data_IF_115972889556
#
_entry.id   IF_115972889556
#
_cell.length_a   1.000
_cell.length_b   1.000
_cell.length_c   1.000
_cell.angle_alpha   90.00
_cell.angle_beta   90.00
_cell.angle_gamma   90.00
#
_symmetry.space_group_name_H-M   'P 1'
#
loop_
_entity.id
_entity.type
_entity.pdbx_description
1 polymer ?
2 polymer ?
3 water ?
#
# COMPACT_ATOMS: atom_id res chain seq x y z
N UNK A 1 13.13 -3.09 28.35
CA UNK A 1 12.52 -2.88 27.04
C UNK A 1 12.88 -1.50 26.51
N UNK A 2 12.45 -0.47 27.24
CA UNK A 2 12.87 0.89 26.94
C UNK A 2 14.38 1.00 26.97
N UNK A 3 15.00 0.29 27.92
CA UNK A 3 16.45 0.23 28.01
C UNK A 3 17.05 -0.38 26.74
N UNK A 4 16.55 -1.54 26.33
CA UNK A 4 17.04 -2.15 25.09
C UNK A 4 16.82 -1.23 23.90
N UNK A 5 15.63 -0.61 23.83
CA UNK A 5 15.28 0.20 22.66
C UNK A 5 16.23 1.38 22.52
N UNK A 6 16.55 2.05 23.63
CA UNK A 6 17.49 3.15 23.56
C UNK A 6 18.87 2.67 23.15
N UNK A 7 19.28 1.50 23.63
CA UNK A 7 20.56 0.94 23.20
C UNK A 7 20.56 0.68 21.70
N UNK A 8 19.53 0.00 21.20
CA UNK A 8 19.47 -0.30 19.77
C UNK A 8 19.45 0.98 18.95
N UNK A 9 18.71 2.00 19.41
CA UNK A 9 18.71 3.29 18.72
C UNK A 9 20.14 3.81 18.59
N UNK A 10 20.89 3.80 19.68
CA UNK A 10 22.29 4.20 19.63
C UNK A 10 23.07 3.32 18.64
N UNK A 11 22.84 2.02 18.69
CA UNK A 11 23.56 1.07 17.85
C UNK A 11 23.23 1.21 16.36
N UNK A 12 22.24 2.04 16.01
CA UNK A 12 22.06 2.35 14.60
C UNK A 12 23.20 3.19 14.05
N UNK A 13 24.02 3.76 14.92
CA UNK A 13 25.06 4.67 14.48
C UNK A 13 26.36 3.97 14.11
N UNK A 14 26.53 2.74 14.54
CA UNK A 14 27.71 1.98 14.15
C UNK A 14 27.34 0.98 13.06
N UNK A 15 28.07 0.97 11.95
CA UNK A 15 27.80 -0.02 10.89
C UNK A 15 27.82 -1.46 11.38
N UNK A 16 28.64 -1.77 12.39
CA UNK A 16 28.75 -3.15 12.85
C UNK A 16 27.51 -3.59 13.60
N UNK A 17 26.79 -2.64 14.21
CA UNK A 17 25.65 -2.96 15.05
C UNK A 17 24.32 -2.56 14.42
N UNK A 18 24.36 -1.92 13.26
CA UNK A 18 23.19 -1.25 12.71
C UNK A 18 22.08 -2.24 12.35
N UNK A 19 22.43 -3.29 11.60
CA UNK A 19 21.41 -4.22 11.11
C UNK A 19 20.72 -4.92 12.27
N UNK A 20 21.50 -5.41 13.24
CA UNK A 20 20.90 -6.07 14.38
C UNK A 20 19.96 -5.12 15.11
N UNK A 21 20.36 -3.86 15.23
CA UNK A 21 19.53 -2.87 15.92
C UNK A 21 18.24 -2.63 15.17
N UNK A 22 18.33 -2.47 13.85
CA UNK A 22 17.11 -2.35 13.04
C UNK A 22 16.17 -3.52 13.27
N UNK A 23 16.70 -4.74 13.20
CA UNK A 23 15.87 -5.93 13.32
C UNK A 23 15.24 -6.01 14.70
N UNK A 24 16.02 -5.68 15.75
CA UNK A 24 15.50 -5.76 17.11
C UNK A 24 14.43 -4.71 17.37
N UNK A 25 14.68 -3.47 16.93
CA UNK A 25 13.68 -2.42 17.06
C UNK A 25 12.40 -2.79 16.32
N UNK A 26 12.53 -3.28 15.09
CA UNK A 26 11.37 -3.75 14.34
C UNK A 26 10.60 -4.80 15.13
N UNK A 27 11.30 -5.72 15.79
CA UNK A 27 10.59 -6.75 16.56
C UNK A 27 9.79 -6.15 17.71
N UNK A 28 10.16 -4.96 18.19
CA UNK A 28 9.46 -4.34 19.30
C UNK A 28 8.21 -3.58 18.88
N UNK A 29 7.95 -3.44 17.58
CA UNK A 29 6.73 -2.72 17.20
C UNK A 29 5.48 -3.52 17.55
N UNK A 30 5.61 -4.82 17.76
CA UNK A 30 4.48 -5.65 18.17
C UNK A 30 4.09 -5.42 19.62
N UNK A 31 5.04 -5.10 20.48
CA UNK A 31 4.81 -5.16 21.92
C UNK A 31 5.05 -3.84 22.66
N UNK A 32 5.63 -2.83 22.02
CA UNK A 32 5.94 -1.58 22.70
C UNK A 32 5.06 -0.48 22.12
N UNK A 33 3.95 -0.13 22.78
CA UNK A 33 3.02 0.84 22.20
C UNK A 33 3.62 2.22 22.00
N UNK A 34 4.55 2.61 22.84
CA UNK A 34 5.21 3.91 22.74
C UNK A 34 6.45 3.89 21.85
N UNK A 35 6.63 2.85 21.04
CA UNK A 35 7.83 2.79 20.20
C UNK A 35 7.88 3.95 19.22
N UNK A 36 6.74 4.31 18.62
CA UNK A 36 6.79 5.35 17.59
C UNK A 36 7.27 6.69 18.12
N UNK A 37 6.71 7.27 19.22
CA UNK A 37 7.29 8.53 19.72
C UNK A 37 8.74 8.38 20.16
N UNK A 38 9.10 7.24 20.76
CA UNK A 38 10.50 7.02 21.09
C UNK A 38 11.37 7.13 19.85
N UNK A 39 10.95 6.50 18.75
CA UNK A 39 11.69 6.64 17.51
C UNK A 39 11.69 8.08 17.03
N UNK A 40 10.51 8.70 17.00
CA UNK A 40 10.40 10.01 16.37
C UNK A 40 11.23 11.06 17.10
N UNK A 41 11.24 11.01 18.43
CA UNK A 41 11.87 12.05 19.25
C UNK A 41 13.29 11.73 19.64
N UNK A 42 13.77 10.52 19.40
CA UNK A 42 15.18 10.22 19.56
C UNK A 42 15.96 10.89 18.43
N UNK A 43 16.89 11.77 18.79
CA UNK A 43 17.65 12.51 17.79
C UNK A 43 18.34 11.55 16.81
N UNK A 44 18.15 11.81 15.52
CA UNK A 44 18.82 11.08 14.46
C UNK A 44 18.14 9.82 14.00
N UNK A 45 17.18 9.29 14.78
CA UNK A 45 16.62 7.98 14.52
C UNK A 45 15.83 7.95 13.21
N UNK A 46 14.91 8.90 13.03
CA UNK A 46 14.16 8.98 11.77
C UNK A 46 15.11 9.15 10.60
N UNK A 47 16.13 10.01 10.77
CA UNK A 47 17.11 10.21 9.70
C UNK A 47 17.86 8.92 9.38
N UNK A 48 18.19 8.13 10.40
CA UNK A 48 18.86 6.86 10.14
C UNK A 48 17.97 5.92 9.33
N UNK A 49 16.68 5.86 9.66
CA UNK A 49 15.76 5.04 8.88
C UNK A 49 15.64 5.54 7.45
N UNK A 50 15.55 6.86 7.27
CA UNK A 50 15.52 7.41 5.93
C UNK A 50 16.82 7.14 5.18
N UNK A 51 17.95 7.14 5.88
CA UNK A 51 19.22 6.87 5.21
C UNK A 51 19.25 5.45 4.67
N UNK A 52 18.71 4.49 5.44
CA UNK A 52 18.56 3.12 4.96
C UNK A 52 17.83 3.10 3.62
N UNK A 53 16.76 3.88 3.52
CA UNK A 53 15.95 3.91 2.30
C UNK A 53 16.71 4.57 1.17
N UNK A 54 17.23 5.78 1.43
CA UNK A 54 17.95 6.52 0.40
C UNK A 54 19.16 5.73 -0.08
N UNK A 55 19.81 4.99 0.81
CA UNK A 55 21.01 4.25 0.44
C UNK A 55 20.79 3.22 -0.67
N UNK A 56 19.56 2.81 -0.94
CA UNK A 56 19.35 1.82 -2.00
C UNK A 56 18.67 2.42 -3.22
N UNK A 57 18.41 3.73 -3.24
CA UNK A 57 18.04 4.37 -4.50
C UNK A 57 19.00 4.03 -5.64
N UNK A 58 20.32 4.01 -5.46
CA UNK A 58 21.19 3.61 -6.58
C UNK A 58 21.02 2.15 -6.99
N UNK A 59 20.40 1.31 -6.14
CA UNK A 59 20.15 -0.08 -6.48
C UNK A 59 18.93 -0.28 -7.35
N UNK A 60 18.19 0.77 -7.66
CA UNK A 60 16.97 0.64 -8.45
C UNK A 60 17.27 0.52 -9.94
N UNK A 62 20.22 0.06 -12.98
CA UNK A 62 19.56 -1.25 -13.08
C UNK A 62 19.28 -1.81 -11.70
N UNK A 63 18.32 -2.75 -11.61
CA UNK A 63 17.99 -3.34 -10.32
C UNK A 63 19.08 -4.27 -9.83
N UNK A 64 19.76 -3.88 -8.75
CA UNK A 64 20.81 -4.69 -8.15
C UNK A 64 20.54 -5.00 -6.68
N UNK A 65 19.37 -4.62 -6.18
CA UNK A 65 19.00 -4.90 -4.80
C UNK A 65 19.02 -6.40 -4.53
N UNK A 66 19.71 -6.80 -3.46
CA UNK A 66 19.71 -8.18 -3.02
C UNK A 66 18.66 -8.38 -1.94
N UNK A 67 18.40 -9.65 -1.62
CA UNK A 67 17.41 -9.96 -0.59
C UNK A 67 17.89 -9.49 0.77
N UNK A 68 19.21 -9.54 1.01
CA UNK A 68 19.73 -9.01 2.27
C UNK A 68 19.48 -7.50 2.38
N UNK A 69 19.81 -6.75 1.33
CA UNK A 69 19.55 -5.31 1.35
C UNK A 69 18.05 -5.03 1.49
N UNK A 70 17.21 -5.79 0.80
CA UNK A 70 15.78 -5.52 0.84
C UNK A 70 15.22 -5.79 2.24
N UNK A 71 15.62 -6.90 2.88
CA UNK A 71 15.09 -7.23 4.20
C UNK A 71 15.47 -6.17 5.22
N UNK A 72 16.70 -5.69 5.15
CA UNK A 72 17.13 -4.60 6.00
C UNK A 72 16.24 -3.37 5.83
N UNK A 73 16.04 -2.92 4.58
CA UNK A 73 15.22 -1.74 4.36
C UNK A 73 13.76 -2.00 4.70
N UNK A 74 13.26 -3.22 4.46
CA UNK A 74 11.89 -3.53 4.83
C UNK A 74 11.67 -3.36 6.33
N UNK A 75 12.70 -3.63 7.13
CA UNK A 75 12.59 -3.42 8.57
C UNK A 75 12.56 -1.93 8.91
N UNK A 76 13.42 -1.13 8.27
CA UNK A 76 13.31 0.32 8.38
C UNK A 76 11.92 0.81 8.00
N UNK A 77 11.36 0.29 6.90
CA UNK A 77 10.03 0.74 6.49
C UNK A 77 8.97 0.35 7.52
N UNK A 78 9.06 -0.87 8.07
CA UNK A 78 8.13 -1.29 9.10
C UNK A 78 8.22 -0.39 10.32
N UNK A 79 9.44 0.04 10.67
CA UNK A 79 9.58 1.04 11.72
C UNK A 79 8.90 2.33 11.33
N UNK A 80 9.03 2.75 10.06
CA UNK A 80 8.34 3.96 9.63
C UNK A 80 6.82 3.75 9.65
N UNK A 81 6.37 2.57 9.30
CA UNK A 81 4.94 2.26 9.37
C UNK A 81 4.46 2.43 10.82
N UNK A 82 5.24 1.92 11.76
CA UNK A 82 4.92 2.10 13.17
C UNK A 82 4.76 3.58 13.51
N UNK A 83 5.62 4.43 12.96
CA UNK A 83 5.47 5.87 13.17
C UNK A 83 4.23 6.40 12.46
N UNK A 84 3.96 5.91 11.24
CA UNK A 84 2.78 6.37 10.51
C UNK A 84 1.49 6.04 11.26
N UNK A 85 1.43 4.89 11.93
CA UNK A 85 0.22 4.37 12.56
C UNK A 85 -0.06 4.96 13.94
N UNK A 86 0.87 5.64 14.54
CA UNK A 86 0.73 6.14 15.90
C UNK A 86 0.12 7.54 15.89
N UNK A 87 -0.91 7.79 16.70
CA UNK A 87 -1.59 9.10 16.65
C UNK A 87 -0.71 10.28 17.02
N UNK A 88 0.32 10.09 17.85
CA UNK A 88 1.15 11.23 18.23
C UNK A 88 2.19 11.58 17.18
N UNK A 89 2.53 10.65 16.28
CA UNK A 89 3.55 10.93 15.30
C UNK A 89 3.03 11.06 13.88
N UNK A 90 1.79 10.66 13.60
CA UNK A 90 1.35 10.56 12.21
C UNK A 90 1.33 11.91 11.50
N UNK A 91 0.82 12.95 12.15
CA UNK A 91 0.78 14.27 11.51
C UNK A 91 2.19 14.79 11.19
N UNK A 92 3.10 14.70 12.15
CA UNK A 92 4.48 15.11 11.90
C UNK A 92 5.10 14.26 10.79
N UNK A 93 4.78 12.97 10.78
CA UNK A 93 5.26 12.06 9.74
C UNK A 93 4.88 12.58 8.35
N UNK A 94 3.62 12.98 8.18
CA UNK A 94 3.17 13.55 6.92
C UNK A 94 3.81 14.89 6.65
N UNK A 95 3.88 15.75 7.67
CA UNK A 95 4.44 17.09 7.49
C UNK A 95 5.89 17.02 7.00
N UNK A 96 6.65 16.02 7.45
CA UNK A 96 8.00 15.82 6.96
C UNK A 96 8.05 15.11 5.62
N UNK A 97 6.91 14.82 4.99
CA UNK A 97 6.84 14.26 3.64
C UNK A 97 7.45 12.86 3.56
N UNK A 98 7.46 12.14 4.69
CA UNK A 98 8.13 10.84 4.73
C UNK A 98 7.58 9.86 3.71
N UNK A 99 6.27 9.83 3.40
CA UNK A 99 5.80 8.89 2.36
C UNK A 99 6.52 9.04 1.03
N UNK A 100 6.96 10.25 0.67
CA UNK A 100 7.62 10.47 -0.61
C UNK A 100 8.89 9.65 -0.74
N UNK A 101 9.54 9.33 0.39
CA UNK A 101 10.76 8.52 0.33
C UNK A 101 10.46 7.11 -0.16
N UNK A 102 9.20 6.67 -0.06
CA UNK A 102 8.79 5.34 -0.49
C UNK A 102 8.43 5.28 -1.96
N UNK A 103 8.10 6.42 -2.54
CA UNK A 103 7.53 6.41 -3.89
C UNK A 103 8.46 5.81 -4.93
N UNK A 104 9.80 5.92 -4.83
CA UNK A 104 10.65 5.19 -5.79
C UNK A 104 10.42 3.69 -5.73
N UNK A 105 10.15 3.14 -4.55
CA UNK A 105 9.86 1.71 -4.45
C UNK A 105 8.47 1.38 -4.99
N UNK A 106 7.54 2.34 -5.00
CA UNK A 106 6.25 2.07 -5.62
C UNK A 106 6.31 2.24 -7.13
N UNK A 107 7.32 2.98 -7.60
CA UNK A 107 7.45 3.32 -9.03
C UNK A 107 8.16 2.23 -9.82
N UNK A 108 9.22 1.64 -9.25
CA UNK A 108 10.04 0.73 -10.05
C UNK A 108 9.21 -0.42 -10.58
N UNK A 109 9.44 -0.76 -11.86
CA UNK A 109 8.78 -1.89 -12.49
C UNK A 109 9.58 -3.18 -12.34
N UNK A 110 10.73 -3.13 -11.68
CA UNK A 110 11.56 -4.32 -11.51
C UNK A 110 10.73 -5.48 -10.98
N UNK A 111 10.96 -6.65 -11.57
CA UNK A 111 10.23 -7.85 -11.19
C UNK A 111 11.00 -8.71 -10.17
N UNK A 112 12.17 -8.28 -9.73
CA UNK A 112 12.92 -9.12 -8.79
C UNK A 112 12.18 -9.20 -7.46
N UNK A 113 12.30 -10.37 -6.81
CA UNK A 113 11.72 -10.57 -5.50
C UNK A 113 12.17 -9.53 -4.47
N UNK A 114 13.45 -9.11 -4.42
CA UNK A 114 13.81 -8.07 -3.45
C UNK A 114 13.03 -6.78 -3.65
N UNK A 115 12.74 -6.40 -4.89
CA UNK A 115 11.90 -5.21 -5.04
C UNK A 115 10.43 -5.52 -4.75
N UNK A 116 9.99 -6.77 -4.89
CA UNK A 116 8.62 -7.10 -4.47
C UNK A 116 8.46 -6.98 -2.95
N UNK A 117 9.45 -7.45 -2.17
CA UNK A 117 9.35 -7.24 -0.72
C UNK A 117 9.30 -5.76 -0.37
N UNK A 118 10.15 -4.94 -1.01
CA UNK A 118 10.12 -3.50 -0.78
C UNK A 118 8.78 -2.89 -1.18
N UNK A 119 8.30 -3.26 -2.37
CA UNK A 119 7.03 -2.73 -2.89
C UNK A 119 5.88 -3.04 -1.93
N UNK A 120 5.80 -4.29 -1.45
CA UNK A 120 4.73 -4.69 -0.57
C UNK A 120 4.82 -3.95 0.76
N UNK A 121 6.03 -3.84 1.30
CA UNK A 121 6.21 -3.16 2.58
C UNK A 121 5.97 -1.67 2.45
N UNK A 122 6.36 -1.08 1.31
CA UNK A 122 6.08 0.33 1.08
C UNK A 122 4.58 0.56 0.93
N UNK A 123 3.91 -0.29 0.16
CA UNK A 123 2.46 -0.25 0.10
C UNK A 123 1.84 -0.41 1.49
N UNK A 124 2.48 -1.22 2.34
CA UNK A 124 1.97 -1.40 3.68
C UNK A 124 2.00 -0.13 4.50
N UNK A 125 3.06 0.65 4.36
CA UNK A 125 3.12 1.96 5.03
C UNK A 125 1.99 2.85 4.55
N UNK A 126 1.84 3.00 3.22
CA UNK A 126 0.77 3.83 2.70
C UNK A 126 -0.59 3.30 3.15
N UNK A 127 -0.78 1.97 3.07
CA UNK A 127 -2.03 1.38 3.51
C UNK A 127 -2.32 1.62 4.98
N UNK A 128 -1.28 1.59 5.81
CA UNK A 128 -1.46 1.92 7.23
C UNK A 128 -1.94 3.35 7.40
N UNK A 129 -1.48 4.25 6.54
CA UNK A 129 -1.94 5.63 6.59
C UNK A 129 -3.41 5.75 6.19
N UNK A 130 -3.78 5.19 5.03
CA UNK A 130 -5.16 5.31 4.57
C UNK A 130 -6.11 4.49 5.42
N UNK A 131 -5.63 3.50 6.16
CA UNK A 131 -6.46 2.68 7.08
C UNK A 131 -7.07 3.61 8.14
N UNK A 132 -6.39 4.72 8.43
CA UNK A 132 -6.95 5.65 9.40
C UNK A 132 -8.14 6.43 8.84
N UNK A 133 -8.26 6.50 7.52
CA UNK A 133 -9.26 7.35 6.85
C UNK A 133 -9.21 8.82 7.28
N UNK A 134 -8.12 9.30 7.88
CA UNK A 134 -8.07 10.69 8.29
C UNK A 134 -7.97 11.62 7.09
N UNK A 135 -8.79 12.67 7.10
CA UNK A 135 -8.77 13.65 6.01
C UNK A 135 -7.36 14.12 5.71
N UNK A 136 -6.60 14.43 6.75
CA UNK A 136 -5.22 14.85 6.59
C UNK A 136 -4.45 13.85 5.72
N UNK A 137 -4.60 12.57 6.02
CA UNK A 137 -3.95 11.53 5.22
C UNK A 137 -4.47 11.58 3.78
N UNK A 138 -5.79 11.51 3.59
CA UNK A 138 -6.35 11.48 2.25
C UNK A 138 -5.85 12.67 1.44
N UNK A 139 -5.96 13.87 2.01
CA UNK A 139 -5.61 15.07 1.26
C UNK A 139 -4.11 15.13 0.99
N UNK A 140 -3.29 14.71 1.95
CA UNK A 140 -1.85 14.61 1.69
C UNK A 140 -1.58 13.72 0.48
N UNK A 141 -2.24 12.57 0.42
CA UNK A 141 -1.99 11.66 -0.68
C UNK A 141 -2.52 12.21 -2.01
N UNK A 142 -3.58 13.01 -1.96
CA UNK A 142 -4.10 13.60 -3.19
C UNK A 142 -3.09 14.59 -3.79
N UNK A 143 -2.42 15.38 -2.95
CA UNK A 143 -1.48 16.36 -3.49
C UNK A 143 -0.15 15.75 -3.90
N UNK A 144 0.18 14.55 -3.43
CA UNK A 144 1.47 13.95 -3.77
C UNK A 144 1.36 12.93 -4.88
N UNK A 145 0.18 12.80 -5.48
CA UNK A 145 0.00 11.93 -6.67
C UNK A 145 0.40 10.48 -6.39
N UNK A 146 -0.07 9.94 -5.27
CA UNK A 146 0.01 8.50 -5.06
C UNK A 146 -0.93 7.73 -6.00
N UNK A 147 -1.95 8.39 -6.54
CA UNK A 147 -2.95 7.68 -7.35
C UNK A 147 -2.32 6.99 -8.56
N UNK A 148 -1.57 7.69 -9.44
CA UNK A 148 -1.02 6.98 -10.62
C UNK A 148 -0.03 5.90 -10.23
N UNK A 149 0.72 6.09 -9.14
CA UNK A 149 1.57 5.02 -8.61
C UNK A 149 0.74 3.79 -8.28
N UNK A 150 -0.40 3.98 -7.60
CA UNK A 150 -1.26 2.83 -7.31
C UNK A 150 -1.85 2.24 -8.60
N UNK A 151 -2.25 3.10 -9.55
CA UNK A 151 -2.84 2.58 -10.78
C UNK A 151 -1.84 1.71 -11.54
N UNK A 152 -0.58 2.13 -11.61
CA UNK A 152 0.40 1.33 -12.34
C UNK A 152 0.60 -0.02 -11.68
N UNK A 153 0.60 -0.06 -10.34
CA UNK A 153 0.74 -1.33 -9.64
C UNK A 153 -0.51 -2.17 -9.81
N UNK A 154 -1.67 -1.53 -9.74
CA UNK A 154 -2.95 -2.20 -9.91
C UNK A 154 -3.01 -2.92 -11.25
N UNK A 155 -2.48 -2.29 -12.30
CA UNK A 155 -2.49 -2.91 -13.62
C UNK A 155 -1.47 -4.03 -13.76
N UNK A 156 -0.23 -3.85 -13.26
CA UNK A 156 0.86 -4.75 -13.63
C UNK A 156 1.54 -5.49 -12.48
N UNK A 157 1.14 -5.26 -11.23
CA UNK A 157 1.84 -5.84 -10.10
C UNK A 157 1.46 -7.29 -9.85
N UNK A 158 2.10 -7.86 -8.84
CA UNK A 158 1.64 -9.14 -8.32
C UNK A 158 0.18 -9.02 -7.84
N UNK A 159 -0.47 -10.17 -7.70
CA UNK A 159 -1.84 -10.16 -7.19
C UNK A 159 -1.92 -9.46 -5.84
N UNK A 160 -0.93 -9.67 -4.97
CA UNK A 160 -0.98 -9.08 -3.64
C UNK A 160 -0.69 -7.58 -3.68
N UNK A 161 0.29 -7.15 -4.49
CA UNK A 161 0.52 -5.73 -4.67
C UNK A 161 -0.70 -5.03 -5.27
N UNK A 162 -1.31 -5.64 -6.28
CA UNK A 162 -2.54 -5.08 -6.84
C UNK A 162 -3.59 -4.88 -5.76
N UNK A 163 -3.71 -5.87 -4.87
CA UNK A 163 -4.73 -5.81 -3.82
C UNK A 163 -4.50 -4.63 -2.88
N UNK A 164 -3.25 -4.43 -2.43
CA UNK A 164 -2.97 -3.34 -1.52
C UNK A 164 -3.11 -2.01 -2.23
N UNK A 165 -2.62 -1.92 -3.46
CA UNK A 165 -2.75 -0.68 -4.22
C UNK A 165 -4.22 -0.36 -4.48
N UNK A 166 -5.03 -1.37 -4.77
CA UNK A 166 -6.47 -1.15 -4.93
C UNK A 166 -7.11 -0.70 -3.60
N UNK A 167 -6.64 -1.27 -2.49
CA UNK A 167 -7.16 -0.89 -1.18
C UNK A 167 -6.88 0.58 -0.91
N UNK A 168 -5.68 1.05 -1.30
CA UNK A 168 -5.32 2.44 -1.11
C UNK A 168 -6.21 3.36 -1.95
N UNK A 169 -6.34 3.05 -3.25
CA UNK A 169 -7.22 3.86 -4.10
C UNK A 169 -8.65 3.83 -3.59
N UNK A 170 -9.09 2.67 -3.08
CA UNK A 170 -10.46 2.54 -2.58
C UNK A 170 -10.70 3.47 -1.40
N UNK A 171 -9.77 3.50 -0.44
CA UNK A 171 -9.89 4.38 0.71
C UNK A 171 -9.95 5.83 0.27
N UNK A 172 -9.22 6.19 -0.79
CA UNK A 172 -9.29 7.55 -1.30
C UNK A 172 -10.65 7.81 -1.95
N UNK A 173 -11.11 6.87 -2.77
CA UNK A 173 -12.43 7.00 -3.40
C UNK A 173 -13.53 7.08 -2.36
N UNK A 174 -13.40 6.31 -1.27
CA UNK A 174 -14.45 6.29 -0.26
C UNK A 174 -14.58 7.64 0.44
N UNK A 175 -13.49 8.39 0.54
CA UNK A 175 -13.56 9.75 1.07
C UNK A 175 -14.26 10.67 0.07
N UNK A 176 -15.12 11.57 0.58
CA UNK A 176 -15.85 12.47 -0.31
C UNK A 176 -14.91 13.38 -1.10
N UNK A 177 -13.86 13.91 -0.45
CA UNK A 177 -12.89 14.73 -1.17
C UNK A 177 -12.13 13.92 -2.21
N UNK A 178 -11.78 12.67 -1.88
CA UNK A 178 -11.10 11.83 -2.85
C UNK A 178 -11.98 11.52 -4.05
N UNK A 179 -13.25 11.17 -3.79
CA UNK A 179 -14.18 10.91 -4.88
C UNK A 179 -14.40 12.16 -5.73
N UNK A 180 -14.63 13.31 -5.08
CA UNK A 180 -14.84 14.55 -5.83
C UNK A 180 -13.60 14.93 -6.63
N UNK A 181 -12.41 14.73 -6.05
CA UNK A 181 -11.18 15.03 -6.77
C UNK A 181 -11.01 14.13 -8.00
N UNK A 182 -11.27 12.83 -7.85
CA UNK A 182 -11.11 11.90 -8.96
C UNK A 182 -12.15 12.15 -10.04
N UNK A 183 -13.33 12.62 -9.67
CA UNK A 183 -14.40 12.91 -10.61
C UNK A 183 -14.45 14.37 -11.01
N UNK A 184 -13.45 15.17 -10.62
CA UNK A 184 -13.49 16.59 -10.95
C UNK A 184 -13.20 16.82 -12.42
N UNK A 185 -12.31 16.03 -13.01
CA UNK A 185 -12.07 16.07 -14.44
C UNK A 185 -12.35 14.70 -15.03
N UNK A 186 -12.77 14.68 -16.30
CA UNK A 186 -13.01 13.41 -16.96
C UNK A 186 -11.75 12.57 -17.06
N UNK A 187 -10.60 13.22 -17.22
CA UNK A 187 -9.34 12.50 -17.42
C UNK A 187 -8.92 11.75 -16.17
N UNK A 188 -9.13 12.35 -14.99
CA UNK A 188 -8.86 11.63 -13.75
C UNK A 188 -9.79 10.45 -13.64
N UNK A 189 -11.09 10.68 -13.83
CA UNK A 189 -12.06 9.60 -13.69
C UNK A 189 -11.76 8.47 -14.68
N UNK A 190 -11.51 8.80 -15.95
CA UNK A 190 -11.38 7.73 -16.94
C UNK A 190 -10.07 6.97 -16.81
N UNK A 191 -9.06 7.61 -16.22
CA UNK A 191 -7.81 6.87 -15.91
C UNK A 191 -8.15 5.78 -14.87
N UNK A 192 -8.92 6.14 -13.84
CA UNK A 192 -9.28 5.18 -12.79
C UNK A 192 -10.18 4.11 -13.38
N UNK A 193 -11.25 4.53 -14.07
CA UNK A 193 -12.17 3.60 -14.70
C UNK A 193 -11.47 2.68 -15.68
N UNK A 194 -10.59 3.25 -16.51
CA UNK A 194 -9.88 2.42 -17.49
C UNK A 194 -9.04 1.36 -16.81
N UNK A 195 -8.27 1.74 -15.78
CA UNK A 195 -7.43 0.77 -15.08
C UNK A 195 -8.29 -0.30 -14.42
N UNK A 196 -9.40 0.11 -13.78
CA UNK A 196 -10.29 -0.89 -13.18
C UNK A 196 -10.83 -1.84 -14.25
N UNK A 197 -11.16 -1.31 -15.42
CA UNK A 197 -11.65 -2.18 -16.49
C UNK A 197 -10.62 -3.20 -16.93
N UNK A 198 -9.35 -2.77 -17.02
CA UNK A 198 -8.29 -3.72 -17.36
C UNK A 198 -8.10 -4.78 -16.27
N UNK A 199 -8.19 -4.40 -15.00
CA UNK A 199 -8.09 -5.44 -13.97
C UNK A 199 -9.26 -6.41 -14.04
N UNK A 200 -10.46 -5.93 -14.39
CA UNK A 200 -11.61 -6.85 -14.49
C UNK A 200 -11.35 -7.90 -15.58
N UNK A 201 -10.84 -7.48 -16.74
CA UNK A 201 -10.48 -8.44 -17.79
C UNK A 201 -9.43 -9.43 -17.30
N UNK A 202 -8.33 -8.93 -16.71
CA UNK A 202 -7.32 -9.84 -16.16
C UNK A 202 -7.91 -10.77 -15.11
N UNK A 203 -8.81 -10.25 -14.27
CA UNK A 203 -9.41 -11.10 -13.24
C UNK A 203 -10.24 -12.22 -13.85
N UNK A 204 -10.83 -11.98 -15.03
CA UNK A 204 -11.57 -13.06 -15.69
C UNK A 204 -10.64 -14.20 -16.07
N UNK A 205 -9.37 -13.89 -16.34
CA UNK A 205 -8.38 -14.90 -16.71
C UNK A 205 -7.68 -15.50 -15.49
N UNK A 206 -7.22 -14.66 -14.55
CA UNK A 206 -6.58 -15.10 -13.32
C UNK A 206 -7.39 -14.57 -12.14
N UNK A 207 -8.35 -15.34 -11.64
CA UNK A 207 -9.27 -14.81 -10.64
C UNK A 207 -8.63 -14.70 -9.28
N UNK A 208 -8.98 -13.62 -8.57
CA UNK A 208 -8.66 -13.46 -7.15
C UNK A 208 -9.88 -12.87 -6.48
N UNK A 209 -10.44 -13.59 -5.50
CA UNK A 209 -11.65 -13.13 -4.84
C UNK A 209 -11.41 -11.84 -4.07
N UNK A 210 -10.26 -11.73 -3.40
CA UNK A 210 -10.03 -10.53 -2.61
C UNK A 210 -9.77 -9.32 -3.50
N UNK A 211 -9.05 -9.51 -4.60
CA UNK A 211 -8.77 -8.39 -5.49
C UNK A 211 -10.05 -7.96 -6.19
N UNK A 212 -10.84 -8.91 -6.65
CA UNK A 212 -12.13 -8.58 -7.25
C UNK A 212 -13.00 -7.81 -6.27
N UNK A 213 -13.01 -8.23 -5.00
CA UNK A 213 -13.82 -7.54 -4.00
C UNK A 213 -13.44 -6.07 -3.89
N UNK A 214 -12.14 -5.78 -3.88
CA UNK A 214 -11.69 -4.41 -3.73
C UNK A 214 -11.95 -3.61 -5.00
N UNK A 215 -11.82 -4.24 -6.16
CA UNK A 215 -12.15 -3.59 -7.42
C UNK A 215 -13.62 -3.24 -7.46
N UNK A 216 -14.47 -4.19 -7.09
CA UNK A 216 -15.90 -3.94 -7.06
C UNK A 216 -16.23 -2.78 -6.13
N UNK A 217 -15.60 -2.74 -4.94
CA UNK A 217 -15.89 -1.66 -4.01
C UNK A 217 -15.57 -0.30 -4.63
N UNK A 218 -14.46 -0.22 -5.39
CA UNK A 218 -14.12 1.02 -6.09
C UNK A 218 -15.21 1.42 -7.08
N UNK A 219 -15.67 0.46 -7.91
CA UNK A 219 -16.78 0.71 -8.82
C UNK A 219 -18.00 1.22 -8.08
N UNK A 220 -18.39 0.51 -7.02
CA UNK A 220 -19.58 0.89 -6.26
C UNK A 220 -19.45 2.32 -5.76
N UNK A 221 -18.28 2.68 -5.22
CA UNK A 221 -18.11 4.03 -4.71
C UNK A 221 -18.13 5.05 -5.84
N UNK A 222 -17.52 4.74 -6.98
CA UNK A 222 -17.60 5.65 -8.12
C UNK A 222 -19.05 5.96 -8.48
N UNK A 223 -19.93 4.97 -8.37
CA UNK A 223 -21.32 5.19 -8.76
C UNK A 223 -22.06 6.12 -7.80
N UNK A 224 -21.43 6.58 -6.70
CA UNK A 224 -22.03 7.65 -5.91
C UNK A 224 -21.93 9.00 -6.59
N UNK A 225 -20.99 9.18 -7.48
CA UNK A 225 -20.80 10.44 -8.18
C UNK A 225 -21.66 10.49 -9.45
N UNK A 226 -22.49 11.53 -9.64
CA UNK A 226 -23.39 11.53 -10.80
C UNK A 226 -22.68 11.45 -12.14
N UNK A 227 -21.55 12.12 -12.30
CA UNK A 227 -20.87 12.07 -13.60
C UNK A 227 -20.22 10.71 -13.83
N UNK A 228 -19.65 10.12 -12.77
CA UNK A 228 -19.11 8.76 -12.90
C UNK A 228 -20.22 7.76 -13.19
N UNK A 229 -21.37 7.89 -12.51
CA UNK A 229 -22.54 7.05 -12.80
C UNK A 229 -22.90 7.07 -14.27
N UNK A 230 -22.85 8.25 -14.89
CA UNK A 230 -23.28 8.34 -16.28
C UNK A 230 -22.27 7.65 -17.20
N UNK A 231 -20.98 7.79 -16.92
CA UNK A 231 -19.98 7.09 -17.73
C UNK A 231 -20.08 5.58 -17.52
N UNK A 232 -20.18 5.13 -16.26
CA UNK A 232 -20.30 3.69 -16.00
C UNK A 232 -21.56 3.09 -16.59
N UNK A 233 -22.61 3.90 -16.73
CA UNK A 233 -23.81 3.42 -17.41
C UNK A 233 -23.48 2.93 -18.80
N UNK A 234 -22.46 3.50 -19.43
CA UNK A 234 -22.03 3.11 -20.76
C UNK A 234 -20.83 2.17 -20.78
N UNK A 235 -19.93 2.26 -19.80
CA UNK A 235 -18.65 1.56 -19.91
C UNK A 235 -18.41 0.48 -18.87
N UNK A 236 -19.40 0.16 -18.04
CA UNK A 236 -19.17 -0.85 -17.02
C UNK A 236 -18.81 -2.17 -17.69
N UNK A 237 -17.72 -2.82 -17.27
CA UNK A 237 -17.34 -4.09 -17.89
C UNK A 237 -18.44 -5.13 -17.77
N UNK A 238 -18.67 -5.84 -18.89
CA UNK A 238 -19.68 -6.90 -18.93
C UNK A 238 -19.46 -7.93 -17.85
N UNK A 239 -18.19 -8.19 -17.52
CA UNK A 239 -17.86 -9.25 -16.58
C UNK A 239 -18.46 -9.01 -15.19
N UNK A 240 -18.82 -7.77 -14.87
CA UNK A 240 -19.43 -7.46 -13.58
C UNK A 240 -20.93 -7.72 -13.56
N UNK A 241 -21.53 -8.06 -14.70
CA UNK A 241 -22.96 -8.36 -14.78
C UNK A 241 -23.27 -9.77 -15.26
N UNK A 242 -22.31 -10.50 -15.81
CA UNK A 242 -22.61 -11.81 -16.36
C UNK A 242 -22.09 -12.89 -15.43
N UNK A 243 -21.86 -14.09 -15.98
CA UNK A 243 -21.45 -15.24 -15.18
C UNK A 243 -19.94 -15.37 -15.04
N UNK A 244 -19.18 -14.39 -15.53
CA UNK A 244 -17.71 -14.49 -15.51
C UNK A 244 -17.19 -14.90 -14.14
N UNK A 245 -17.67 -14.24 -13.07
CA UNK A 245 -17.14 -14.48 -11.74
C UNK A 245 -18.06 -15.34 -10.86
N UNK A 246 -18.98 -16.09 -11.45
CA UNK A 246 -19.91 -16.91 -10.67
C UNK A 246 -19.18 -17.84 -9.71
N UNK A 247 -18.15 -18.53 -10.20
CA UNK A 247 -17.42 -19.46 -9.34
C UNK A 247 -16.66 -18.71 -8.25
N UNK A 248 -16.02 -17.59 -8.59
CA UNK A 248 -15.25 -16.84 -7.61
C UNK A 248 -16.17 -16.21 -6.58
N UNK A 249 -17.37 -15.83 -6.97
CA UNK A 249 -18.33 -15.16 -6.10
C UNK A 249 -19.20 -16.14 -5.32
N UNK A 250 -19.00 -17.45 -5.49
CA UNK A 250 -19.97 -18.42 -4.99
C UNK A 250 -20.25 -18.24 -3.50
N UNK A 251 -19.23 -17.90 -2.71
CA UNK A 251 -19.41 -17.72 -1.27
C UNK A 251 -19.26 -16.27 -0.81
N UNK A 252 -19.00 -15.32 -1.72
CA UNK A 252 -18.79 -13.93 -1.32
C UNK A 252 -20.11 -13.17 -1.40
N UNK A 253 -20.90 -13.33 -0.34
CA UNK A 253 -22.17 -12.60 -0.24
C UNK A 253 -21.96 -11.09 -0.31
N UNK A 254 -20.87 -10.58 0.24
CA UNK A 254 -20.67 -9.14 0.27
C UNK A 254 -20.41 -8.58 -1.13
N UNK A 255 -19.51 -9.21 -1.89
CA UNK A 255 -19.23 -8.69 -3.23
C UNK A 255 -20.45 -8.80 -4.14
N UNK A 256 -21.15 -9.93 -4.08
CA UNK A 256 -22.36 -10.07 -4.88
C UNK A 256 -23.36 -8.98 -4.53
N UNK A 257 -23.48 -8.67 -3.24
CA UNK A 257 -24.39 -7.61 -2.82
C UNK A 257 -23.92 -6.25 -3.31
N UNK A 258 -22.61 -6.01 -3.27
CA UNK A 258 -22.08 -4.76 -3.82
C UNK A 258 -22.32 -4.67 -5.32
N UNK A 259 -22.12 -5.79 -6.03
CA UNK A 259 -22.35 -5.81 -7.48
C UNK A 259 -23.81 -5.50 -7.82
N UNK A 260 -24.74 -6.07 -7.04
CA UNK A 260 -26.15 -5.78 -7.26
C UNK A 260 -26.47 -4.34 -6.94
N UNK A 261 -25.88 -3.80 -5.87
CA UNK A 261 -26.08 -2.39 -5.57
C UNK A 261 -25.51 -1.51 -6.66
N UNK A 262 -24.36 -1.92 -7.24
CA UNK A 262 -23.73 -1.13 -8.28
C UNK A 262 -24.64 -1.01 -9.49
N UNK A 263 -25.16 -2.14 -9.98
CA UNK A 263 -26.04 -2.12 -11.14
C UNK A 263 -27.28 -1.27 -10.86
N UNK A 264 -27.85 -1.42 -9.67
CA UNK A 264 -29.02 -0.62 -9.30
C UNK A 264 -28.71 0.87 -9.31
N UNK A 265 -27.56 1.27 -8.76
CA UNK A 265 -27.17 2.68 -8.79
C UNK A 265 -27.15 3.22 -10.21
N UNK A 266 -26.77 2.39 -11.17
CA UNK A 266 -26.58 2.83 -12.55
C UNK A 266 -27.90 3.01 -13.30
N UNK A 267 -29.05 2.97 -12.64
CA UNK A 267 -30.31 3.27 -13.31
C UNK A 267 -31.02 4.44 -12.65
N UNK B 1 12.76 -16.30 -11.14
CA UNK B 1 13.80 -16.65 -10.18
C UNK B 1 13.22 -17.11 -8.84
N UNK B 2 13.37 -18.40 -8.55
CA UNK B 2 12.72 -19.04 -7.42
C UNK B 2 13.65 -19.28 -6.23
N UNK B 3 14.90 -18.81 -6.26
CA UNK B 3 15.80 -19.06 -5.13
C UNK B 3 15.41 -18.19 -3.95
N UNK B 4 15.36 -18.78 -2.77
CA UNK B 4 15.10 -18.04 -1.55
C UNK B 4 16.13 -18.42 -0.52
N UNK B 5 16.75 -17.44 0.08
CA UNK B 5 17.57 -17.66 1.25
C UNK B 5 16.84 -17.08 2.44
N UNK B 6 17.54 -17.02 3.57
CA UNK B 6 16.90 -16.56 4.80
C UNK B 6 16.34 -15.15 4.64
N UNK B 7 17.09 -14.26 4.00
CA UNK B 7 16.62 -12.87 3.86
C UNK B 7 15.37 -12.79 3.02
N UNK B 8 15.23 -13.65 2.01
CA UNK B 8 13.98 -13.73 1.26
C UNK B 8 12.82 -14.15 2.15
N UNK B 9 13.03 -15.20 2.95
CA UNK B 9 11.98 -15.67 3.84
C UNK B 9 11.64 -14.61 4.88
N UNK B 10 12.64 -13.93 5.42
CA UNK B 10 12.42 -12.87 6.44
C UNK B 10 11.67 -11.67 5.83
N UNK B 11 12.13 -11.21 4.68
CA UNK B 11 11.52 -10.05 4.06
C UNK B 11 10.09 -10.34 3.63
N UNK B 12 9.84 -11.53 3.07
CA UNK B 12 8.49 -11.86 2.66
C UNK B 12 7.57 -12.00 3.86
N UNK B 13 8.05 -12.65 4.92
CA UNK B 13 7.25 -12.79 6.13
C UNK B 13 6.94 -11.42 6.72
N UNK B 14 7.95 -10.54 6.76
CA UNK B 14 7.75 -9.18 7.24
C UNK B 14 6.67 -8.47 6.40
N UNK B 15 6.81 -8.54 5.08
CA UNK B 15 5.85 -7.87 4.20
C UNK B 15 4.42 -8.35 4.45
N UNK B 16 4.23 -9.67 4.52
CA UNK B 16 2.90 -10.22 4.76
C UNK B 16 2.37 -9.80 6.12
N UNK B 17 3.23 -9.85 7.15
CA UNK B 17 2.86 -9.37 8.48
C UNK B 17 2.43 -7.91 8.46
N UNK B 18 3.15 -7.08 7.71
CA UNK B 18 2.78 -5.67 7.58
C UNK B 18 1.43 -5.54 6.91
N UNK B 19 1.18 -6.33 5.86
CA UNK B 19 -0.07 -6.23 5.12
C UNK B 19 -1.22 -6.85 5.88
N UNK B 20 -0.96 -7.87 6.70
CA UNK B 20 -2.04 -8.45 7.50
C UNK B 20 -2.62 -7.45 8.49
N UNK B 21 -1.88 -6.38 8.79
CA UNK B 21 -2.41 -5.30 9.60
C UNK B 21 -3.56 -4.56 8.93
N UNK B 22 -3.73 -4.70 7.60
CA UNK B 22 -4.72 -3.91 6.89
C UNK B 22 -6.06 -4.63 6.71
N UNK B 23 -6.19 -5.89 7.12
CA UNK B 23 -7.43 -6.62 6.93
C UNK B 23 -7.95 -6.59 5.50
N UNK B 24 -7.21 -7.22 4.60
CA UNK B 24 -7.49 -7.14 3.17
C UNK B 24 -8.39 -8.30 2.72
#
# INVERSE_FOLDING_TARGET
>A
DREKIYQWINELSSPETRENALLELSKKRESVPDLAPMLWHSFGTIAALLQEIVNIYPSINPPTLTAHQSNRVCNALALLQCVASHPETRSAFLAAHIPLFLYPFLHTVSKTRPFEYLRLTSLGVIGALVKTDEQEVINFLLTTEIIPLCLRIMESGSELSKTVATFILQKILLDDTGLAYICQTYERFSHVAMILGKMVLQLSKEPSARLLKHVVRCYLRLSDNPRAREALRQCLPDQLKDTTFAQVLKDDTTTKRWLAQLVKNLQ
>B
HMWETLDDQRALQLALDQLSLLGL
#
